data_IF_285955962349
#
_entry.id   IF_285955962349
#
_cell.length_a   1.000
_cell.length_b   1.000
_cell.length_c   1.000
_cell.angle_alpha   90.00
_cell.angle_beta   90.00
_cell.angle_gamma   90.00
#
_symmetry.space_group_name_H-M   'P 1'
#
loop_
_entity.id
_entity.type
_entity.pdbx_description
1 polymer ?
#
# COMPACT_ATOMS: atom_id res chain seq x y z
N UNK A 1 2.92 -4.82 13.54
CA UNK A 1 1.64 -5.77 13.88
C UNK A 1 1.00 -6.05 13.30
N UNK A 2 0.16 -6.44 13.45
CA UNK A 2 -1.27 -6.39 12.37
C UNK A 2 -2.40 -5.27 13.02
N UNK A 3 -2.30 -4.87 14.48
CA UNK A 3 -2.97 -3.80 14.60
C UNK A 3 -2.58 -2.86 14.25
N UNK A 4 -1.46 -2.99 13.57
CA UNK A 4 -0.96 -1.41 12.86
C UNK A 4 -1.01 -1.07 11.78
N UNK A 5 -0.94 -2.72 10.99
CA UNK A 5 -1.40 -2.79 9.50
C UNK A 5 -2.82 -2.68 9.11
N UNK A 6 -4.11 -2.82 10.40
CA UNK A 6 -5.25 -2.67 10.44
C UNK A 6 -5.42 -1.02 10.35
N UNK A 7 -4.82 -0.50 10.79
CA UNK A 7 -4.74 1.17 11.35
C UNK A 7 -4.54 1.68 10.29
N UNK A 8 -3.51 1.10 9.82
CA UNK A 8 -2.63 1.92 8.90
C UNK A 8 -3.57 1.74 7.42
N UNK A 9 -3.99 0.68 7.25
CA UNK A 9 -5.40 0.85 6.22
C UNK A 9 -6.42 1.49 6.34
N UNK A 10 -6.61 1.84 7.41
CA UNK A 10 -8.54 2.64 7.66
C UNK A 10 -7.55 4.16 7.62
N UNK A 11 -6.26 4.56 8.05
CA UNK A 11 -5.79 5.68 7.73
C UNK A 11 -5.82 6.61 6.11
N UNK A 12 -5.44 5.14 5.35
CA UNK A 12 -5.20 5.13 3.51
C UNK A 12 -6.77 5.33 3.15
N UNK A 13 -7.72 4.90 3.95
CA UNK A 13 -9.04 4.71 3.67
C UNK A 13 -10.10 6.48 4.11
N UNK A 14 -8.90 6.92 4.43
CA UNK A 14 -9.34 8.23 5.15
C UNK A 14 -8.56 8.91 3.89
N UNK A 15 -7.70 8.82 3.34
CA UNK A 15 -6.90 9.80 2.64
C UNK A 15 -5.64 10.24 3.58
N UNK A 16 -5.86 10.21 4.80
CA UNK A 16 -4.83 10.51 5.60
C UNK A 16 -2.99 9.63 5.34
N UNK A 17 -2.69 9.97 4.38
CA UNK A 17 -1.49 9.43 3.29
C UNK A 17 -0.43 9.30 4.44
N UNK A 18 -0.01 10.58 4.59
CA UNK A 18 1.20 10.58 5.35
C UNK A 18 1.15 9.67 6.98
N UNK A 19 -0.03 10.11 7.80
CA UNK A 19 -0.42 9.23 9.15
C UNK A 19 0.06 7.81 8.53
N UNK A 20 -0.73 7.44 7.21
CA UNK A 20 -1.40 5.80 6.67
C UNK A 20 0.46 5.53 6.35
N UNK A 21 1.28 5.88 5.95
CA UNK A 21 2.42 5.63 5.79
C UNK A 21 3.51 5.22 6.47
N UNK A 22 3.17 6.30 7.50
CA UNK A 22 4.17 5.79 8.49
C UNK A 22 3.63 4.80 9.71
N UNK A 23 2.35 4.92 9.96
CA UNK A 23 1.86 3.52 9.94
C UNK A 23 1.95 2.19 9.70
N UNK A 24 2.15 1.95 8.52
CA UNK A 24 2.07 1.02 7.56
C UNK A 24 4.20 0.19 7.64
N UNK A 25 5.20 1.78 8.08
CA UNK A 25 6.75 1.59 7.96
C UNK A 25 6.77 1.00 9.60
N UNK A 26 5.86 1.50 10.48
CA UNK A 26 6.11 0.88 11.88
C UNK A 26 5.42 -0.32 12.01
N UNK A 27 4.27 -0.98 11.00
CA UNK A 27 4.21 -2.76 10.96
C UNK A 27 4.82 -3.41 10.61
N UNK A 28 6.18 -2.79 9.48
CA UNK A 28 7.09 -3.29 8.53
C UNK A 28 7.62 -3.77 10.14
N UNK A 29 7.98 -2.50 10.81
CA UNK A 29 9.40 -2.53 11.76
C UNK A 29 9.42 -3.17 13.11
N UNK A 30 8.19 -3.42 13.52
CA UNK A 30 7.72 -4.46 14.25
C UNK A 30 7.58 -5.45 13.97
N UNK A 31 6.83 -6.78 14.69
CA UNK A 31 6.46 -7.81 14.91
C UNK A 31 5.71 -8.01 13.19
N UNK A 32 6.49 -8.87 12.10
CA UNK A 32 5.60 -9.18 10.54
C UNK A 32 4.81 -10.68 10.61
N UNK A 33 4.40 -10.98 11.61
CA UNK A 33 3.50 -11.93 11.88
C UNK A 33 2.31 -11.66 12.05
N UNK A 34 1.24 -11.59 11.12
CA UNK A 34 1.40 -13.25 10.08
C UNK A 34 2.34 -12.31 8.72
N UNK A 35 3.08 -13.41 8.21
CA UNK A 35 4.31 -12.94 6.94
C UNK A 35 3.94 -12.46 6.01
N UNK A 36 2.23 -12.40 5.34
CA UNK A 36 1.53 -11.64 4.56
C UNK A 36 1.83 -9.84 4.69
N UNK A 37 1.79 -9.52 5.92
CA UNK A 37 1.93 -8.22 6.47
C UNK A 37 3.29 -7.58 5.52
N UNK A 38 4.29 -7.84 5.49
CA UNK A 38 5.12 -7.71 4.86
C UNK A 38 5.09 -7.47 3.53
N UNK A 39 4.18 -7.85 2.48
CA UNK A 39 4.05 -7.48 1.26
C UNK A 39 2.82 -6.62 1.27
N UNK A 40 1.76 -7.00 1.87
CA UNK A 40 1.23 -5.67 1.73
C UNK A 40 1.20 -4.59 2.31
N UNK A 41 2.36 -4.07 3.33
CA UNK A 41 2.93 -3.06 3.89
C UNK A 41 3.57 -2.31 2.38
N UNK A 42 4.49 -3.13 1.75
CA UNK A 42 4.68 -2.14 0.34
C UNK A 42 4.11 -2.22 -0.27
N UNK A 43 2.89 -2.93 -0.48
CA UNK A 43 1.81 -2.44 -1.96
C UNK A 43 0.91 -1.04 -1.24
N UNK A 44 0.78 -1.08 -0.32
CA UNK A 44 0.41 0.31 0.05
C UNK A 44 0.98 1.16 0.05
N UNK A 45 1.90 1.31 0.68
CA UNK A 45 3.20 2.48 0.77
C UNK A 45 3.63 3.04 -0.70
N UNK A 46 3.66 1.74 -1.95
CA UNK A 46 3.80 2.15 -3.01
C UNK A 46 2.68 2.92 -3.69
N UNK A 47 0.73 2.65 -3.00
CA UNK A 47 -0.49 2.87 -3.46
C UNK A 47 -0.20 4.29 -3.38
N UNK A 48 0.78 4.84 -1.90
CA UNK A 48 0.90 6.34 -1.21
C UNK A 48 1.48 7.04 -2.06
N UNK A 49 2.76 6.75 -2.45
CA UNK A 49 3.41 7.71 -3.26
C UNK A 49 2.77 7.77 -4.30
N UNK A 50 2.25 6.72 -4.99
CA UNK A 50 1.86 7.07 -6.60
C UNK A 50 0.79 7.96 -6.49
N UNK A 51 -0.36 8.33 -5.12
CA UNK A 51 -1.15 9.56 -4.95
C UNK A 51 -0.17 10.32 -4.67
N UNK A 52 0.75 10.50 -4.69
CA UNK A 52 1.38 11.71 -4.19
C UNK A 52 2.24 12.09 -5.20
N UNK A 53 2.32 11.64 -6.74
CA UNK A 53 3.05 11.48 -7.05
C UNK A 53 4.00 11.56 -7.55
N UNK A 54 4.61 10.52 -6.74
CA UNK A 54 6.07 9.95 -6.12
C UNK A 54 6.45 8.79 -6.90
N UNK A 55 6.41 8.49 -8.32
CA UNK A 55 6.30 7.30 -9.34
C UNK A 55 7.54 6.52 -8.64
N UNK A 56 8.77 7.16 -8.91
CA UNK A 56 9.63 6.30 -8.61
C UNK A 56 9.99 5.31 -7.79
N UNK A 57 9.47 6.24 -6.12
CA UNK A 57 8.98 5.66 -5.21
C UNK A 57 8.34 4.42 -4.88
N UNK A 58 7.24 4.79 -5.37
CA UNK A 58 5.72 4.11 -5.80
C UNK A 58 6.77 2.44 -6.52
N UNK A 59 7.50 2.67 -7.28
CA UNK A 59 7.61 1.50 -7.76
C UNK A 59 8.57 0.72 -7.68
N UNK A 60 9.50 1.32 -6.53
CA UNK A 60 10.40 1.23 -5.75
C UNK A 60 9.67 -0.49 -4.47
N UNK A 61 8.53 0.48 -4.21
CA UNK A 61 7.97 -0.32 -2.96
C UNK A 61 7.02 -1.73 -3.72
N UNK A 62 7.05 -1.16 -5.23
CA UNK A 62 5.91 -2.50 -5.63
C UNK A 62 7.25 -3.52 -5.87
N UNK A 63 8.48 -3.17 -6.34
CA UNK A 63 9.38 -4.24 -6.73
C UNK A 63 9.85 -4.98 -5.46
N UNK A 64 9.93 -4.36 -4.18
CA UNK A 64 9.71 -4.96 -3.06
C UNK A 64 9.12 -5.77 -2.75
N UNK A 65 7.83 -5.45 -2.92
CA UNK A 65 6.44 -6.66 -2.93
C UNK A 65 6.95 -7.31 -3.55
N UNK A 66 7.71 -7.88 -4.85
CA UNK A 66 7.35 -8.79 -5.75
C UNK A 66 8.27 -9.33 -5.29
N UNK A 67 9.62 -9.04 -4.52
CA UNK A 67 10.99 -9.44 -4.12
C UNK A 67 10.44 -10.73 -2.83
N UNK A 68 9.36 -10.65 -1.93
CA UNK A 68 8.59 -11.23 -1.24
C UNK A 68 8.72 -12.52 -1.47
N UNK A 69 7.98 -12.56 -2.77
CA UNK A 69 7.25 -13.62 -3.49
C UNK A 69 6.34 -14.34 -2.97
N UNK A 70 5.89 -13.85 -1.87
CA UNK A 70 4.19 -13.91 -1.42
C UNK A 70 3.21 -13.64 -2.14
N UNK A 71 2.17 -14.48 -2.36
CA UNK A 71 1.31 -14.14 -3.22
C UNK A 71 -0.14 -13.96 -2.34
N UNK A 72 0.12 -13.96 -0.86
CA UNK A 72 -1.28 -13.90 -0.33
C UNK A 72 -2.23 -13.05 -0.70
N UNK A 73 -2.75 -13.57 -0.67
CA UNK A 73 -4.57 -12.58 -1.08
C UNK A 73 -4.39 -11.49 -2.36
N UNK A 74 -3.60 -12.33 -3.56
CA UNK A 74 -3.26 -11.75 -4.83
C UNK A 74 -2.13 -10.91 -5.00
N UNK A 75 -1.49 -10.45 -3.91
CA UNK A 75 -0.48 -9.94 -3.89
C UNK A 75 0.34 -9.48 -4.74
N UNK A 76 1.35 -10.32 -5.63
CA UNK A 76 2.05 -10.46 -6.48
C UNK A 76 0.93 -9.75 -8.02
N UNK A 77 0.04 -10.12 -8.24
CA UNK A 77 -0.89 -9.31 -8.87
C UNK A 77 -1.04 -8.07 -9.24
N UNK A 78 -1.46 -8.16 -7.59
CA UNK A 78 -1.94 -6.41 -7.43
C UNK A 78 -0.28 -5.97 -7.65
N UNK A 79 0.91 -6.26 -7.17
CA UNK A 79 2.05 -5.10 -6.97
C UNK A 79 2.47 -5.15 -8.60
N UNK A 80 2.54 -6.38 -9.60
CA UNK A 80 2.52 -6.05 -11.13
C UNK A 80 1.58 -5.20 -11.79
N UNK A 81 0.36 -5.20 -11.53
CA UNK A 81 -0.51 -4.48 -11.94
C UNK A 81 -0.03 -2.85 -11.98
N UNK A 82 0.07 -2.34 -10.65
CA UNK A 82 0.81 -0.66 -10.48
C UNK A 82 1.87 -0.95 -10.53
N UNK A 83 2.65 -1.76 -10.35
CA UNK A 83 3.80 -1.39 -11.44
C UNK A 83 3.95 -1.15 -12.95
N UNK A 84 2.54 -1.74 -13.48
CA UNK A 84 2.59 -1.34 -14.86
C UNK A 84 2.16 0.09 -14.76
N UNK A 85 1.52 0.44 -14.30
CA UNK A 85 0.14 1.38 -14.55
C UNK A 85 0.48 2.37 -12.95
N UNK A 86 0.47 3.68 -13.28
CA UNK A 86 0.52 3.87 -11.66
C UNK A 86 -0.93 4.31 -11.27
N UNK A 87 -1.30 3.48 -9.89
CA UNK A 87 -2.39 3.43 -8.58
C UNK A 87 -2.96 5.01 -8.71
N UNK A 88 -4.33 5.30 -8.73
CA UNK A 88 -4.48 6.93 -8.53
C UNK A 88 -6.10 6.08 -7.82
N UNK A 89 -6.20 7.21 -7.04
CA UNK A 89 -7.33 7.35 -6.20
C UNK A 89 -7.79 9.05 -5.93
N UNK A 90 -9.13 9.01 -6.73
CA UNK A 90 -9.08 10.66 -6.98
C UNK A 90 -10.25 11.02 -5.87
N UNK A 91 -10.68 11.98 -4.92
CA UNK A 91 -11.78 12.28 -4.50
C UNK A 91 -12.71 12.76 -5.24
N UNK A 92 -12.89 12.76 -6.58
CA UNK A 92 -13.58 13.20 -7.76
C UNK A 92 -14.49 12.17 -7.95
N UNK A 93 -13.57 11.12 -8.36
CA UNK A 93 -14.53 9.90 -8.61
C UNK A 93 -14.59 8.82 -7.23
N UNK A 94 -13.97 9.12 -6.33
CA UNK A 94 -14.87 8.86 -5.02
C UNK A 94 -16.16 9.33 -4.89
N UNK A 95 -16.26 10.48 -4.51
CA UNK A 95 -17.33 11.35 -4.94
C UNK A 95 -18.57 10.76 -5.79
N UNK A 96 -18.19 10.80 -7.16
CA UNK A 96 -19.25 10.08 -7.98
C UNK A 96 -19.64 8.64 -7.91
N UNK A 97 -18.84 7.80 -6.82
CA UNK A 97 -19.27 6.34 -6.99
C UNK A 97 -20.05 6.58 -5.72
N UNK A 98 -20.82 7.63 -4.88
CA UNK A 98 -21.30 7.80 -3.85
C UNK A 98 -22.77 7.86 -4.26
N UNK A 99 -22.93 8.77 -5.66
CA UNK A 99 -23.93 8.92 -6.38
C UNK A 99 -24.22 7.57 -6.81
#
# INVERSE_FOLDING_TARGET
SIVHFRLAEVLFEQMNLQSSANTFRDALNGDKDPKWIEVWCYIYIGKIYDILGQRQRAMAEYNKALNTKDDYNGAQDEAKKWLATPYTRDRATVGKDIK
#
